data_IF_206427182620
#
_entry.id   IF_206427182620
#
_cell.length_a   1.000
_cell.length_b   1.000
_cell.length_c   1.000
_cell.angle_alpha   90.00
_cell.angle_beta   90.00
_cell.angle_gamma   90.00
#
_symmetry.space_group_name_H-M   'P 1'
#
loop_
_entity.id
_entity.type
_entity.pdbx_description
1 polymer ?
#
# COMPACT_ATOMS: atom_id res chain seq x y z
N UNK A 1 -17.98 -6.81 -7.76
CA UNK A 1 -16.68 -6.23 -7.14
C UNK A 1 -15.32 -6.30 -7.07
N UNK A 2 -15.03 -6.79 -7.64
CA UNK A 2 -13.30 -7.40 -7.49
C UNK A 2 -12.18 -5.92 -7.96
N UNK A 3 -12.48 -4.76 -8.60
CA UNK A 3 -11.69 -4.26 -9.28
C UNK A 3 -11.32 -2.95 -7.96
N UNK A 4 -12.53 -2.27 -7.39
CA UNK A 4 -12.34 -1.41 -6.40
C UNK A 4 -12.00 -1.57 -5.11
N UNK A 5 -12.51 -3.48 -4.74
CA UNK A 5 -11.36 -4.00 -3.80
C UNK A 5 -10.20 -4.35 -3.87
N UNK A 6 -9.51 -4.81 -4.93
CA UNK A 6 -8.45 -4.78 -5.55
C UNK A 6 -7.37 -3.44 -4.79
N UNK A 7 -8.31 -2.36 -5.67
CA UNK A 7 -7.49 -1.20 -6.00
C UNK A 7 -7.04 -0.31 -4.33
N UNK A 8 -8.25 -0.76 -3.59
CA UNK A 8 -8.16 -0.49 -1.69
C UNK A 8 -7.22 -0.95 -1.41
N UNK A 9 -7.24 -2.07 -1.69
CA UNK A 9 -6.53 -3.61 -0.77
C UNK A 9 -5.07 -3.10 -0.96
N UNK A 10 -4.91 -2.88 -2.37
CA UNK A 10 -3.42 -2.38 -2.66
C UNK A 10 -3.21 -0.94 -2.07
N UNK A 11 -4.11 0.08 -2.31
CA UNK A 11 -3.33 1.13 -1.78
C UNK A 11 -2.93 1.38 -0.21
N UNK A 12 -4.27 0.50 0.52
CA UNK A 12 -3.87 0.38 2.05
C UNK A 12 -2.68 -0.48 2.71
N UNK A 13 -2.16 -1.83 2.06
CA UNK A 13 -1.25 -2.49 2.57
C UNK A 13 0.03 -1.78 2.22
N UNK A 14 -0.08 -1.14 0.41
CA UNK A 14 1.04 -0.51 0.69
C UNK A 14 0.96 0.60 1.34
N UNK A 15 0.19 1.35 2.23
CA UNK A 15 0.46 2.22 2.94
C UNK A 15 1.00 1.86 4.20
N UNK A 16 0.41 0.65 4.89
CA UNK A 16 1.14 0.57 5.52
C UNK A 16 2.58 0.06 6.27
N UNK A 17 3.07 -0.44 4.54
CA UNK A 17 4.83 -0.15 4.27
C UNK A 17 5.56 0.87 4.57
N UNK A 18 4.67 2.04 4.19
CA UNK A 18 5.30 3.69 3.59
C UNK A 18 4.95 4.52 5.16
N UNK A 19 4.14 3.91 5.93
CA UNK A 19 4.09 4.83 7.19
C UNK A 19 4.44 4.09 8.46
N UNK A 20 4.64 2.61 8.13
CA UNK A 20 5.49 1.69 9.38
C UNK A 20 6.54 2.63 9.88
N UNK A 21 7.34 2.91 9.61
CA UNK A 21 8.97 3.29 10.09
C UNK A 21 8.34 4.45 10.93
N UNK A 22 7.27 5.23 10.60
CA UNK A 22 6.66 6.86 11.47
C UNK A 22 5.82 6.06 12.35
N UNK A 23 4.69 5.42 12.10
CA UNK A 23 4.17 5.00 13.01
C UNK A 23 4.87 4.03 14.25
N UNK A 24 5.91 2.94 14.02
CA UNK A 24 6.39 2.21 15.10
C UNK A 24 7.28 2.81 15.87
N UNK A 25 8.01 4.21 15.11
CA UNK A 25 8.06 5.44 15.84
C UNK A 25 7.68 5.89 17.08
N UNK A 26 6.39 6.00 16.99
CA UNK A 26 5.33 6.51 17.87
C UNK A 26 4.58 5.59 18.78
N UNK A 27 4.75 4.20 18.82
CA UNK A 27 4.30 3.46 19.10
C UNK A 27 2.61 3.08 18.85
N UNK A 28 2.90 3.56 17.49
CA UNK A 28 1.18 3.23 16.63
C UNK A 28 0.99 1.62 16.54
N UNK A 29 -0.22 0.67 16.48
CA UNK A 29 -0.47 -0.23 16.31
C UNK A 29 -1.19 -1.04 15.54
N UNK A 30 -1.81 -0.11 14.86
CA UNK A 30 -2.59 -0.10 13.67
C UNK A 30 -2.00 -0.17 12.54
N UNK A 31 -1.03 -1.23 12.25
CA UNK A 31 -0.35 -1.22 11.21
C UNK A 31 -0.37 -3.27 10.86
N UNK A 32 -0.66 -3.40 9.25
CA UNK A 32 -0.60 -4.77 9.10
C UNK A 32 0.58 -5.61 9.77
N UNK A 33 1.95 -4.79 9.79
CA UNK A 33 3.30 -5.19 9.95
C UNK A 33 3.31 -5.64 11.08
N UNK A 34 2.88 -4.95 12.07
CA UNK A 34 3.06 -5.03 13.74
C UNK A 34 2.25 -6.34 13.42
N UNK A 35 0.59 -6.75 12.95
CA UNK A 35 -0.17 -8.00 13.14
C UNK A 35 0.52 -8.95 13.37
N UNK A 36 1.06 -8.64 12.17
CA UNK A 36 1.98 -10.22 11.35
C UNK A 36 3.35 -10.19 12.38
N UNK A 37 3.90 -9.37 12.92
CA UNK A 37 5.14 -9.71 13.76
C UNK A 37 4.20 -10.04 14.70
N UNK A 38 3.56 -9.71 15.76
CA UNK A 38 2.91 -9.82 17.06
C UNK A 38 1.88 -11.34 16.96
N UNK A 39 1.24 -11.58 15.84
CA UNK A 39 0.16 -12.44 16.06
C UNK A 39 0.68 -13.74 14.96
N UNK A 40 1.52 -13.59 14.08
CA UNK A 40 1.87 -14.96 12.96
C UNK A 40 3.69 -14.82 12.82
N UNK A 41 4.29 -14.46 14.57
CA UNK A 41 5.61 -15.15 14.33
C UNK A 41 6.72 -14.48 12.90
N UNK A 42 5.63 -13.53 12.45
CA UNK A 42 7.18 -12.95 11.42
C UNK A 42 8.37 -11.97 12.31
N UNK A 43 9.15 -12.00 11.57
CA UNK A 43 10.38 -10.64 11.89
C UNK A 43 9.52 -9.52 11.12
N UNK A 44 10.49 -8.53 11.04
CA UNK A 44 10.44 -7.45 10.40
C UNK A 44 10.21 -7.69 8.43
N UNK A 45 11.55 -8.01 8.34
CA UNK A 45 11.15 -7.93 6.77
C UNK A 45 10.62 -8.88 6.41
N UNK A 46 9.96 -10.24 7.26
CA UNK A 46 9.32 -11.76 7.16
C UNK A 46 7.78 -10.53 6.83
N UNK A 47 7.67 -9.94 7.54
CA UNK A 47 6.04 -9.28 7.64
C UNK A 47 5.88 -8.04 6.15
N UNK A 48 7.21 -7.18 5.79
CA UNK A 48 6.92 -6.56 4.79
C UNK A 48 6.67 -7.45 3.57
N UNK A 49 8.05 -8.36 3.35
CA UNK A 49 7.69 -9.31 2.34
C UNK A 49 6.60 -10.16 1.99
N UNK A 50 5.29 -10.21 3.43
CA UNK A 50 4.54 -10.68 3.62
C UNK A 50 3.55 -9.64 2.84
N UNK A 51 3.75 -8.52 3.30
CA UNK A 51 2.57 -7.58 2.67
C UNK A 51 2.84 -7.17 1.15
N UNK A 52 3.95 -7.12 0.60
CA UNK A 52 5.07 -6.96 -0.24
C UNK A 52 4.07 -8.42 -1.45
N UNK A 53 4.11 -9.21 -0.76
CA UNK A 53 3.31 -10.13 -1.48
C UNK A 53 1.78 -10.06 -1.66
N UNK A 54 1.17 -10.15 -0.64
CA UNK A 54 -0.02 -9.55 -0.38
C UNK A 54 -0.60 -8.49 -1.62
N UNK A 55 0.48 -7.24 -1.89
CA UNK A 55 0.22 -6.04 -3.05
C UNK A 55 0.22 -6.85 -4.50
N UNK A 56 1.00 -7.26 -4.76
CA UNK A 56 1.62 -8.05 -6.37
C UNK A 56 0.19 -8.73 -6.62
N UNK A 57 -0.42 -9.63 -5.76
CA UNK A 57 -1.38 -10.67 -5.69
C UNK A 57 -3.11 -9.90 -6.29
N UNK A 58 -2.97 -8.73 -5.13
CA UNK A 58 -4.14 -8.07 -5.47
C UNK A 58 -4.08 -7.24 -6.81
N UNK A 59 -3.02 -6.76 -7.39
CA UNK A 59 -2.72 -6.32 -8.61
C UNK A 59 -2.61 -7.11 -9.59
N UNK A 60 -2.63 -8.68 -9.41
CA UNK A 60 -2.95 -9.45 -10.47
C UNK A 60 -4.41 -9.91 -10.55
N UNK A 61 -5.11 -9.77 -9.26
CA UNK A 61 -6.00 -9.89 -9.22
C UNK A 61 -6.98 -8.87 -9.87
N UNK A 62 -6.75 -7.63 -9.67
CA UNK A 62 -7.33 -6.08 -10.40
C UNK A 62 -7.40 -6.28 -12.00
N UNK A 63 -5.95 -7.05 -12.39
CA UNK A 63 -5.77 -6.87 -14.08
C UNK A 63 -6.83 -8.50 -14.31
N UNK A 64 -7.19 -9.17 -13.83
CA UNK A 64 -7.48 -10.19 -14.06
C UNK A 64 -9.71 -9.93 -14.12
N UNK A 65 -9.75 -9.13 -12.95
CA UNK A 65 -11.25 -9.07 -12.86
C UNK A 65 -11.27 -8.02 -14.49
N UNK A 66 -10.09 -7.09 -14.14
CA UNK A 66 -10.95 -5.94 -15.72
C UNK A 66 -11.27 -6.67 -16.92
N UNK A 67 -10.35 -7.94 -17.15
CA UNK A 67 -10.90 -9.08 -18.18
C UNK A 67 -11.49 -9.49 -18.16
N UNK A 68 -12.54 -9.82 -17.22
CA UNK A 68 -13.51 -10.63 -16.70
C UNK A 68 -15.08 -9.34 -16.86
N UNK A 69 -15.02 -7.94 -17.23
CA UNK A 69 -16.02 -7.12 -17.25
C UNK A 69 -16.83 -7.46 -18.27
N UNK A 70 -18.36 -7.79 -17.79
CA UNK A 70 -19.49 -8.44 -19.03
C UNK A 70 -19.66 -7.08 -19.97
N UNK A 71 -20.24 -6.91 -21.10
CA UNK A 71 -20.57 -5.96 -22.09
C UNK A 71 -21.90 -5.71 -21.69
N UNK A 72 -22.39 -4.47 -21.34
CA UNK A 72 -23.34 -3.43 -21.37
C UNK A 72 -23.69 -2.49 -22.52
N UNK A 73 -23.12 -1.93 -23.55
CA UNK A 73 -23.32 -1.13 -24.37
C UNK A 73 -22.51 -0.24 -24.23
N UNK A 74 -22.52 0.26 -25.45
CA UNK A 74 -21.44 1.25 -25.63
C UNK A 74 -21.25 2.60 -24.63
N UNK A 75 -22.53 3.15 -24.52
CA UNK A 75 -22.00 4.37 -23.43
C UNK A 75 -22.04 4.06 -21.79
N UNK A 76 -22.46 2.50 -21.11
CA UNK A 76 -22.02 1.99 -20.23
C UNK A 76 -20.51 1.70 -19.81
N UNK A 77 -20.12 0.86 -21.29
CA UNK A 77 -18.99 0.36 -21.40
C UNK A 77 -17.76 1.40 -21.03
N UNK A 78 -18.00 2.85 -21.82
CA UNK A 78 -17.31 3.87 -22.04
C UNK A 78 -16.82 4.92 -20.46
N UNK A 79 -18.66 4.63 -19.59
CA UNK A 79 -18.57 5.12 -18.42
C UNK A 79 -17.36 4.21 -16.91
N UNK A 80 -18.01 2.86 -17.78
CA UNK A 80 -17.02 1.76 -16.45
C UNK A 80 -15.65 1.89 -17.17
N UNK A 81 -15.08 1.80 -18.12
CA UNK A 81 -13.52 2.22 -18.28
C UNK A 81 -13.05 3.67 -18.16
N UNK A 82 -13.90 4.57 -18.04
CA UNK A 82 -13.23 5.69 -17.08
C UNK A 82 -12.76 5.51 -15.61
N UNK A 83 -13.93 5.16 -14.98
CA UNK A 83 -14.12 4.62 -13.62
C UNK A 83 -12.90 3.82 -13.68
N UNK A 84 -12.55 2.13 -14.41
CA UNK A 84 -11.31 1.83 -14.53
C UNK A 84 -10.22 2.27 -14.27
N UNK A 85 -10.14 3.32 -15.07
CA UNK A 85 -8.73 4.38 -15.71
C UNK A 85 -8.89 5.09 -13.92
N UNK A 86 -10.04 5.60 -13.56
CA UNK A 86 -9.21 6.18 -12.26
C UNK A 86 -8.62 5.24 -11.12
N UNK A 87 -9.72 4.17 -10.73
CA UNK A 87 -8.64 3.33 -9.82
C UNK A 87 -7.07 2.75 -10.39
N UNK A 88 -6.77 2.42 -12.03
CA UNK A 88 -5.64 2.63 -12.15
C UNK A 88 -4.63 3.84 -11.66
N UNK A 89 -4.96 4.78 -11.99
CA UNK A 89 -4.37 6.00 -11.68
C UNK A 89 -4.33 6.15 -10.09
N UNK A 90 -5.25 6.05 -9.42
CA UNK A 90 -5.02 5.98 -7.87
C UNK A 90 -4.38 4.98 -7.43
N UNK A 91 -4.18 4.01 -7.98
CA UNK A 91 -2.87 2.83 -7.72
C UNK A 91 -1.65 3.28 -7.69
N UNK A 92 -1.12 3.41 -8.83
CA UNK A 92 -0.50 4.36 -9.25
C UNK A 92 0.07 5.85 -8.61
N UNK A 93 -0.61 6.81 -8.25
CA UNK A 93 -0.76 8.27 -7.93
C UNK A 93 -0.41 7.82 -6.87
N UNK A 94 -0.79 6.89 -5.73
CA UNK A 94 -0.51 6.24 -4.53
C UNK A 94 0.59 6.22 -3.88
N UNK A 95 1.41 5.10 -5.13
CA UNK A 95 2.53 4.72 -5.11
C UNK A 95 3.79 5.90 -5.02
N UNK A 96 3.50 6.85 -6.13
CA UNK A 96 4.12 7.74 -6.75
C UNK A 96 4.07 9.23 -5.55
N UNK A 97 3.02 9.13 -5.02
CA UNK A 97 2.84 10.10 -3.99
C UNK A 97 3.87 10.06 -2.48
N UNK A 98 3.90 8.53 -2.25
CA UNK A 98 4.09 7.84 -1.59
C UNK A 98 6.14 8.35 -0.85
N UNK A 99 6.45 8.32 -2.08
CA UNK A 99 7.80 8.79 -2.12
C UNK A 99 8.03 10.11 -2.43
N UNK A 100 7.17 11.06 -2.95
CA UNK A 100 7.62 12.46 -3.32
C UNK A 100 6.61 13.22 -1.91
N UNK A 101 5.77 12.66 -1.27
CA UNK A 101 5.81 12.92 -0.05
C UNK A 101 6.65 13.55 1.05
N UNK A 102 7.13 14.32 1.76
CA UNK A 102 7.79 14.28 3.08
C UNK A 102 6.94 13.67 4.85
N UNK A 103 5.96 13.42 3.98
CA UNK A 103 5.26 12.13 5.59
C UNK A 103 5.91 11.27 5.48
N UNK A 104 6.47 10.31 5.08
CA UNK A 104 6.93 9.04 5.27
C UNK A 104 8.25 8.93 5.53
N UNK A 105 9.32 9.60 4.59
CA UNK A 105 10.38 9.57 4.29
C UNK A 105 11.14 10.68 4.44
N UNK A 106 10.28 11.87 4.98
CA UNK A 106 11.08 13.31 5.38
C UNK A 106 11.92 13.87 3.71
N UNK A 107 12.83 14.18 3.69
CA UNK A 107 13.45 14.61 2.38
C UNK A 107 14.17 13.08 1.12
N UNK A 108 13.80 12.40 1.93
CA UNK A 108 14.96 11.09 1.51
C UNK A 108 13.93 10.06 0.89
N UNK A 109 12.68 10.67 0.54
CA UNK A 109 11.61 9.72 -0.82
C UNK A 109 12.34 8.82 -1.70
N UNK A 110 13.00 10.26 -2.58
CA UNK A 110 14.09 9.32 -4.04
C UNK A 110 15.06 8.48 -3.78
N UNK A 111 15.58 8.65 -2.86
CA UNK A 111 16.75 7.84 -2.17
C UNK A 111 16.20 6.65 -1.57
N UNK A 112 15.26 6.80 -0.84
CA UNK A 112 14.55 5.55 -0.67
C UNK A 112 14.02 4.73 -1.49
N UNK A 113 13.62 5.10 -2.85
CA UNK A 113 12.92 4.56 -3.79
C UNK A 113 14.25 3.84 -4.69
N UNK A 114 15.08 4.88 -4.97
CA UNK A 114 16.57 4.32 -5.49
C UNK A 114 16.78 3.04 -4.83
N UNK A 115 17.01 3.45 -3.73
CA UNK A 115 17.71 1.93 -3.08
C UNK A 115 17.37 0.98 -2.25
N UNK A 116 15.84 1.34 -2.09
CA UNK A 116 14.92 0.08 -1.22
C UNK A 116 15.17 -0.22 0.19
N UNK A 117 16.44 0.53 0.70
CA UNK A 117 16.52 0.78 2.13
C UNK A 117 15.70 1.74 2.36
N UNK A 118 15.42 1.21 4.17
CA UNK A 118 14.93 2.59 5.07
C UNK A 118 15.31 2.22 6.40
N UNK A 119 15.85 3.21 7.16
CA UNK A 119 16.65 2.95 7.86
C UNK A 119 15.78 3.38 9.26
N UNK A 120 15.60 2.52 9.99
CA UNK A 120 14.54 2.63 10.89
C UNK A 120 14.81 4.52 11.83
N UNK A 121 13.75 4.54 12.06
CA UNK A 121 13.16 5.58 13.65
C UNK A 121 13.27 4.64 14.68
N UNK A 122 14.44 5.78 15.73
CA UNK A 122 14.42 5.87 17.42
C UNK A 122 12.70 5.02 17.70
N UNK A 123 12.12 4.50 18.11
CA UNK A 123 11.08 4.49 19.04
C UNK A 123 11.16 5.37 20.00
N UNK A 124 9.76 6.14 20.22
CA UNK A 124 10.02 7.44 20.91
C UNK A 124 9.93 7.03 22.35
N UNK A 125 10.37 7.03 23.82
CA UNK A 125 10.20 6.34 25.00
C UNK A 125 8.71 7.23 24.66
N UNK A 126 8.51 5.79 25.77
CA UNK A 126 6.54 6.07 26.15
C UNK A 126 6.31 7.44 26.85
N UNK A 127 5.87 7.96 26.54
CA UNK A 127 4.71 9.01 26.88
C UNK A 127 4.20 8.40 27.94
N UNK A 128 4.48 8.03 29.20
CA UNK A 128 3.70 7.79 30.50
C UNK A 128 2.86 9.40 30.91
N UNK A 129 1.61 8.86 30.10
CA UNK A 129 1.22 9.80 30.86
C UNK A 129 0.56 9.94 32.32
#
# INVERSE_FOLDING_TARGET
>A
MGLNQAANDFVTWSNDIFSYNVEQSRGDSYNMIDILMKYHGYDLQGAVDKIGMLCQETIDNFVEYNKQLPPWGKEVDDMVQIYVRGLQDWIVGSLHWSYQTTRYFGTKGQEVKKNRHVKLLPVAEEQKW
#
